data_IF_900322443927
#
_entry.id   IF_900322443927
#
_cell.length_a   1.000
_cell.length_b   1.000
_cell.length_c   1.000
_cell.angle_alpha   90.00
_cell.angle_beta   90.00
_cell.angle_gamma   90.00
#
_symmetry.space_group_name_H-M   'P 1'
#
loop_
_entity.id
_entity.type
_entity.pdbx_description
1 polymer ?
#
# COMPACT_ATOMS: atom_id res chain seq x y z
N UNK A 1 -43.90 13.68 -10.73
CA UNK A 1 -43.64 12.71 -9.71
C UNK A 1 -41.70 12.69 -10.23
N UNK A 2 -41.25 13.67 -10.43
CA UNK A 2 -39.46 12.99 -10.99
C UNK A 2 -38.48 14.17 -10.75
N UNK A 3 -39.16 14.99 -9.37
CA UNK A 3 -37.88 15.96 -9.01
C UNK A 3 -37.05 15.63 -7.52
N UNK A 4 -37.58 15.09 -7.47
CA UNK A 4 -37.08 14.28 -6.04
C UNK A 4 -35.52 13.19 -6.06
N UNK A 5 -35.69 12.61 -7.41
CA UNK A 5 -34.74 10.94 -7.45
C UNK A 5 -33.53 12.32 -8.02
N UNK A 6 -33.83 13.25 -8.82
CA UNK A 6 -32.72 13.90 -9.16
C UNK A 6 -31.52 14.71 -8.46
N UNK A 7 -32.94 14.62 -7.73
CA UNK A 7 -31.57 15.84 -5.82
C UNK A 7 -31.44 14.97 -5.40
N UNK A 8 -31.61 14.05 -4.66
CA UNK A 8 -31.16 12.69 -4.43
C UNK A 8 -29.77 12.28 -5.31
N UNK A 9 -30.15 12.37 -6.30
CA UNK A 9 -28.50 11.77 -7.16
C UNK A 9 -27.43 12.60 -7.14
N UNK A 10 -28.14 14.23 -7.31
CA UNK A 10 -27.24 15.32 -6.91
C UNK A 10 -26.55 15.54 -5.86
N UNK A 11 -27.19 15.45 -4.42
CA UNK A 11 -26.69 15.32 -3.25
C UNK A 11 -25.72 14.28 -2.91
N UNK A 12 -25.71 12.83 -3.32
CA UNK A 12 -24.86 11.76 -3.56
C UNK A 12 -23.70 12.16 -4.44
N UNK A 13 -24.01 12.65 -5.63
CA UNK A 13 -22.56 13.07 -6.26
C UNK A 13 -21.69 14.13 -5.48
N UNK A 14 -22.73 15.04 -4.69
CA UNK A 14 -21.63 15.98 -4.12
C UNK A 14 -21.15 14.90 -3.22
N UNK A 15 -21.66 14.37 -2.55
CA UNK A 15 -20.79 13.61 -1.50
C UNK A 15 -20.49 12.25 -1.76
N UNK A 16 -20.35 12.26 -2.56
CA UNK A 16 -18.79 11.82 -3.32
C UNK A 16 -18.08 12.53 -4.00
N UNK A 17 -18.25 13.56 -4.21
CA UNK A 17 -16.95 14.04 -4.75
C UNK A 17 -15.93 14.97 -3.49
N UNK A 18 -17.24 15.04 -2.24
CA UNK A 18 -16.39 15.88 -1.09
C UNK A 18 -15.65 14.56 -0.30
N UNK A 19 -16.01 13.49 -0.24
CA UNK A 19 -15.88 12.45 0.03
C UNK A 19 -14.23 12.30 -0.53
N UNK A 20 -14.21 11.70 -1.79
CA UNK A 20 -12.96 12.08 -2.66
C UNK A 20 -12.15 12.88 -2.10
N UNK A 21 -12.18 14.12 -2.47
CA UNK A 21 -11.79 15.42 -2.24
C UNK A 21 -10.94 15.58 -0.93
N UNK A 22 -11.52 14.45 0.00
CA UNK A 22 -11.10 14.67 1.80
C UNK A 22 -10.10 13.43 1.79
N UNK A 23 -9.94 12.57 0.88
CA UNK A 23 -9.08 11.82 0.55
C UNK A 23 -7.84 12.21 -0.41
N UNK A 24 -8.19 12.59 -1.04
CA UNK A 24 -6.83 12.76 -1.97
C UNK A 24 -5.95 13.97 -1.26
N UNK A 25 -6.95 14.69 -0.19
CA UNK A 25 -6.20 15.37 0.20
C UNK A 25 -5.46 15.18 1.52
N UNK A 26 -5.74 14.12 2.31
CA UNK A 26 -5.11 13.75 2.86
C UNK A 26 -4.22 13.06 2.63
N UNK A 27 -3.81 11.87 1.51
CA UNK A 27 -3.05 11.73 0.81
C UNK A 27 -1.82 12.41 0.41
N UNK A 28 -2.05 13.59 0.21
CA UNK A 28 -1.26 15.05 0.20
C UNK A 28 -0.56 15.76 1.08
N UNK A 29 -1.36 15.59 2.29
CA UNK A 29 -1.00 16.33 3.54
C UNK A 29 0.11 15.10 4.27
N UNK A 30 -0.40 13.83 4.19
CA UNK A 30 0.54 12.63 4.43
C UNK A 30 1.88 12.87 3.70
N UNK A 31 1.99 12.80 2.33
CA UNK A 31 3.42 12.76 1.57
C UNK A 31 4.22 13.94 1.85
N UNK A 32 3.23 14.77 2.26
CA UNK A 32 4.24 15.91 2.90
C UNK A 32 4.86 15.87 4.34
N UNK A 33 5.14 14.58 4.72
CA UNK A 33 5.93 14.47 5.97
C UNK A 33 5.72 15.41 6.83
N UNK A 34 4.99 16.42 7.14
CA UNK A 34 4.61 17.18 8.27
C UNK A 34 4.21 16.34 9.53
N UNK A 35 5.19 16.44 10.42
CA UNK A 35 4.45 15.53 11.75
C UNK A 35 2.97 16.03 12.46
N UNK A 36 2.97 17.34 11.57
CA UNK A 36 1.27 17.83 12.63
C UNK A 36 0.22 17.35 11.45
N UNK A 37 0.75 16.53 10.23
CA UNK A 37 -0.72 15.79 9.33
C UNK A 37 -1.01 14.86 9.39
N UNK A 38 -0.65 13.81 9.96
CA UNK A 38 -1.27 12.93 10.98
C UNK A 38 -2.70 13.27 11.54
N UNK A 39 -3.63 14.00 11.33
CA UNK A 39 -4.36 14.60 12.56
C UNK A 39 -5.66 14.67 11.24
N UNK A 40 -6.69 13.94 11.51
CA UNK A 40 -8.01 14.44 10.34
C UNK A 40 -9.02 15.49 11.07
N UNK A 41 -8.35 15.97 12.18
CA UNK A 41 -9.13 17.50 12.54
C UNK A 41 -8.63 19.30 11.52
N UNK A 42 -6.86 18.37 11.79
CA UNK A 42 -6.15 19.56 10.89
C UNK A 42 -6.41 19.08 9.44
N UNK A 43 -6.30 18.38 8.69
CA UNK A 43 -6.85 17.84 7.32
C UNK A 43 -7.87 18.21 6.80
N UNK A 44 -9.33 17.91 7.67
CA UNK A 44 -10.58 18.81 7.88
C UNK A 44 -11.09 19.99 7.65
N UNK A 45 -9.59 21.18 8.26
CA UNK A 45 -9.68 22.28 8.58
C UNK A 45 -9.01 22.64 6.81
N UNK A 46 -7.94 21.96 6.82
CA UNK A 46 -6.96 22.80 5.56
C UNK A 46 -7.76 22.66 4.00
N UNK A 47 -9.01 21.80 4.06
CA UNK A 47 -9.73 21.60 2.81
C UNK A 47 -10.94 22.43 2.81
N UNK A 48 -11.25 23.37 4.29
CA UNK A 48 -12.20 24.24 4.29
C UNK A 48 -13.82 22.84 4.81
N UNK A 49 -13.42 21.91 5.23
CA UNK A 49 -14.57 20.66 5.43
C UNK A 49 -14.74 20.81 7.36
N UNK A 50 -15.85 20.80 7.77
CA UNK A 50 -15.81 20.68 9.12
C UNK A 50 -15.64 19.02 10.10
N UNK A 51 -15.45 19.10 10.83
CA UNK A 51 -15.06 17.70 12.14
C UNK A 51 -16.58 16.75 11.92
N UNK A 52 -17.62 17.54 11.23
CA UNK A 52 -19.30 16.81 11.68
C UNK A 52 -18.79 16.16 10.01
N UNK A 53 -18.38 17.15 8.90
CA UNK A 53 -18.50 16.45 7.77
C UNK A 53 -17.52 14.83 7.37
N UNK A 54 -16.30 15.17 8.21
CA UNK A 54 -15.74 13.60 8.55
C UNK A 54 -15.98 12.55 9.04
N UNK A 55 -16.80 12.94 10.09
CA UNK A 55 -17.85 12.19 10.88
C UNK A 55 -19.41 11.59 10.26
N UNK A 56 -19.77 12.38 9.33
CA UNK A 56 -20.43 11.68 8.61
C UNK A 56 -20.55 10.81 7.44
N UNK A 57 -19.22 11.48 6.82
CA UNK A 57 -18.47 10.56 5.36
C UNK A 57 -17.78 9.42 6.18
N UNK A 58 -17.39 9.27 7.12
CA UNK A 58 -16.55 8.10 7.93
C UNK A 58 -16.45 7.70 9.07
N UNK A 59 -17.75 8.06 10.04
CA UNK A 59 -17.61 7.92 11.06
C UNK A 59 -16.85 8.51 12.68
N UNK A 60 -15.47 8.11 12.18
CA UNK A 60 -14.49 8.95 13.25
C UNK A 60 -13.10 8.60 12.61
N UNK A 61 -12.23 8.67 13.62
CA UNK A 61 -10.57 9.16 12.81
C UNK A 61 -10.59 7.92 12.31
N UNK A 62 -10.23 6.19 12.50
CA UNK A 62 -10.28 5.26 12.45
C UNK A 62 -10.85 4.58 11.16
N UNK A 63 -12.00 5.27 10.71
CA UNK A 63 -12.85 4.91 9.83
C UNK A 63 -12.03 5.87 8.13
N UNK A 64 -11.73 7.41 8.95
CA UNK A 64 -10.68 8.21 8.14
C UNK A 64 -9.81 7.25 7.25
N UNK A 65 -8.94 6.90 8.30
CA UNK A 65 -7.45 6.53 8.28
C UNK A 65 -7.63 5.02 7.29
N UNK A 66 -8.58 4.21 7.65
CA UNK A 66 -9.26 3.24 6.70
C UNK A 66 -9.59 3.42 5.40
N UNK A 67 -10.02 4.33 5.39
CA UNK A 67 -10.68 4.86 4.24
C UNK A 67 -9.42 5.36 3.08
N UNK A 68 -8.86 6.16 3.81
CA UNK A 68 -7.22 6.80 3.28
C UNK A 68 -6.55 5.76 2.57
N UNK A 69 -6.36 4.48 3.48
CA UNK A 69 -5.37 3.38 3.38
C UNK A 69 -5.97 2.95 1.70
N UNK A 70 -7.32 2.79 1.94
CA UNK A 70 -8.34 1.69 1.02
C UNK A 70 -8.11 2.88 -0.68
N UNK A 71 -7.78 3.91 -0.17
CA UNK A 71 -7.98 4.96 -1.37
C UNK A 71 -6.91 5.00 -2.42
N UNK A 72 -5.72 4.72 -1.89
CA UNK A 72 -4.11 4.84 -2.24
C UNK A 72 -4.08 3.35 -2.71
N UNK A 73 -4.78 2.14 -1.99
CA UNK A 73 -4.84 0.47 -2.20
C UNK A 73 -5.20 0.42 -3.57
N UNK A 74 -6.31 0.78 -3.67
CA UNK A 74 -7.08 0.86 -5.19
C UNK A 74 -6.45 1.62 -6.33
N UNK A 75 -5.51 2.54 -6.14
CA UNK A 75 -4.71 3.02 -6.98
C UNK A 75 -3.55 2.62 -7.28
N UNK A 76 -2.98 1.52 -6.69
CA UNK A 76 -1.57 0.70 -6.59
C UNK A 76 -2.18 -0.99 -7.00
N UNK A 77 -3.78 -1.47 -6.78
CA UNK A 77 -4.48 -2.61 -7.34
C UNK A 77 -4.49 -3.15 -8.46
N UNK A 78 -3.69 -2.46 -9.92
CA UNK A 78 -3.39 -3.35 -11.33
C UNK A 78 -2.31 -2.82 -11.11
N UNK A 79 -0.76 -2.86 -10.51
CA UNK A 79 0.57 -3.12 -10.65
C UNK A 79 1.35 -4.17 -10.81
N UNK A 80 0.53 -4.93 -9.86
CA UNK A 80 1.17 -6.79 -9.87
C UNK A 80 -0.56 -7.52 -11.12
N UNK A 81 -1.26 -6.99 -11.63
CA UNK A 81 -2.53 -7.40 -11.81
C UNK A 81 -2.10 -9.05 -13.50
N UNK A 82 -1.00 -9.05 -13.96
CA UNK A 82 -0.92 -9.84 -14.90
C UNK A 82 0.85 -10.89 -15.14
N UNK A 83 0.96 -11.66 -14.29
CA UNK A 83 2.43 -12.07 -14.23
C UNK A 83 3.15 -12.17 -16.12
N UNK A 84 3.56 -11.88 -16.21
CA UNK A 84 4.25 -12.57 -17.79
C UNK A 84 4.41 -13.99 -17.82
N UNK A 85 3.57 -14.87 -17.71
CA UNK A 85 3.74 -16.26 -17.79
C UNK A 85 5.21 -17.07 -18.99
N UNK A 86 5.21 -16.20 -19.79
CA UNK A 86 6.54 -16.59 -20.55
C UNK A 86 8.12 -16.08 -19.84
N UNK A 87 8.12 -15.37 -19.12
CA UNK A 87 9.32 -14.70 -18.60
C UNK A 87 9.85 -15.97 -17.28
N UNK A 88 10.95 -15.78 -17.50
CA UNK A 88 12.00 -16.42 -16.05
C UNK A 88 11.69 -16.54 -15.01
N UNK A 89 12.02 -16.95 -14.12
CA UNK A 89 11.87 -16.96 -12.79
C UNK A 89 12.22 -15.27 -12.33
N UNK A 90 14.13 -15.58 -12.54
CA UNK A 90 14.32 -13.98 -12.47
C UNK A 90 14.13 -12.78 -13.04
N UNK A 91 13.79 -13.19 -13.97
CA UNK A 91 12.19 -12.03 -14.62
C UNK A 91 11.78 -11.54 -13.94
N UNK A 92 10.41 -12.56 -13.41
CA UNK A 92 9.42 -12.08 -12.65
C UNK A 92 9.53 -11.71 -11.55
N UNK A 93 11.05 -12.07 -10.78
CA UNK A 93 11.74 -11.63 -9.54
C UNK A 93 11.99 -9.95 -10.06
N UNK A 94 12.77 -9.71 -11.02
CA UNK A 94 12.97 -8.51 -11.15
C UNK A 94 11.88 -7.33 -11.55
N UNK A 95 10.78 -7.78 -12.12
CA UNK A 95 9.54 -6.96 -12.06
C UNK A 95 9.18 -6.84 -11.10
N UNK A 96 8.89 -7.80 -10.06
CA UNK A 96 8.50 -7.75 -8.67
C UNK A 96 9.05 -7.01 -8.13
N UNK A 97 10.10 -6.34 -7.98
CA UNK A 97 11.31 -5.59 -7.23
C UNK A 97 11.44 -4.14 -7.94
N UNK A 98 11.25 -4.24 -9.13
CA UNK A 98 11.38 -2.71 -9.63
C UNK A 98 9.94 -2.00 -9.76
N UNK A 99 9.05 -2.96 -9.73
CA UNK A 99 7.65 -2.33 -9.87
C UNK A 99 7.42 -1.76 -8.49
N UNK A 100 7.67 -2.33 -7.45
CA UNK A 100 7.62 -2.30 -5.87
C UNK A 100 8.35 -0.70 -5.46
N UNK A 101 9.67 -0.65 -6.17
CA UNK A 101 10.77 0.19 -6.01
C UNK A 101 10.20 1.41 -6.37
N UNK A 102 9.51 1.66 -7.56
CA UNK A 102 9.10 2.89 -8.02
C UNK A 102 7.62 2.93 -7.70
N UNK A 103 6.76 1.97 -7.22
CA UNK A 103 5.61 2.22 -6.16
C UNK A 103 5.99 3.22 -5.27
N UNK A 104 6.83 2.82 -4.22
CA UNK A 104 7.57 2.67 -3.02
C UNK A 104 8.14 4.08 -3.10
N UNK A 105 8.13 4.79 -4.16
CA UNK A 105 9.17 6.19 -4.56
C UNK A 105 7.88 7.21 -4.64
N UNK A 106 6.53 6.71 -4.88
CA UNK A 106 5.35 7.66 -5.25
C UNK A 106 4.93 8.36 -3.91
N UNK A 107 3.81 9.42 -4.07
CA UNK A 107 3.18 10.14 -2.93
C UNK A 107 2.15 9.06 -1.80
N UNK A 108 1.72 8.49 -2.56
CA UNK A 108 0.91 7.35 -1.88
C UNK A 108 1.46 6.81 -1.16
N UNK A 109 2.73 6.11 -1.37
CA UNK A 109 3.55 5.16 -0.40
C UNK A 109 4.07 5.84 0.37
N UNK A 110 4.85 7.21 0.58
CA UNK A 110 5.17 8.32 1.64
C UNK A 110 3.80 8.52 2.85
N UNK A 111 2.79 8.55 1.86
CA UNK A 111 1.61 8.54 2.65
C UNK A 111 1.38 7.95 3.83
N UNK A 112 1.28 6.18 3.00
CA UNK A 112 0.91 5.19 3.82
C UNK A 112 1.64 4.83 5.13
N UNK A 113 3.20 5.35 4.53
CA UNK A 113 4.55 4.80 5.58
C UNK A 113 4.25 6.40 6.81
N UNK A 114 3.79 7.47 6.69
CA UNK A 114 3.81 8.69 7.26
C UNK A 114 3.14 8.30 8.49
N UNK A 115 1.88 7.56 7.75
CA UNK A 115 0.08 7.09 9.05
C UNK A 115 0.77 6.04 9.48
N UNK A 116 1.54 4.88 8.96
CA UNK A 116 1.43 3.68 9.95
C UNK A 116 2.76 3.83 10.56
N UNK A 117 3.91 5.36 10.68
CA UNK A 117 4.52 5.81 12.03
C UNK A 117 3.75 6.83 13.46
N UNK A 118 2.81 7.20 12.89
CA UNK A 118 2.11 7.62 13.58
C UNK A 118 0.97 7.14 14.49
N UNK A 119 0.77 5.72 13.70
CA UNK A 119 -0.50 4.77 14.27
C UNK A 119 0.35 3.77 15.42
N UNK A 120 -0.15 3.20 16.45
CA UNK A 120 0.27 2.50 17.40
C UNK A 120 0.97 1.77 16.41
N UNK A 121 2.21 0.99 17.16
CA UNK A 121 3.31 0.10 16.70
C UNK A 121 2.82 -1.24 17.04
N UNK A 122 2.32 -1.52 18.24
CA UNK A 122 2.02 -2.62 18.70
C UNK A 122 0.90 -3.13 18.11
N UNK A 123 0.36 -4.52 17.50
CA UNK A 123 -0.59 -4.71 16.75
C UNK A 123 -1.96 -5.19 17.56
N UNK A 124 -1.64 -5.59 18.86
CA UNK A 124 -2.95 -5.44 19.56
C UNK A 124 -3.12 -4.33 20.07
N UNK A 125 -2.63 -3.21 20.15
CA UNK A 125 -3.13 -1.83 20.96
C UNK A 125 -3.38 -1.00 19.16
N UNK A 126 -3.32 -1.22 17.86
CA UNK A 126 -3.78 -0.85 16.88
C UNK A 126 -5.24 -1.32 16.39
N UNK A 127 -5.35 -2.81 16.81
CA UNK A 127 -6.40 -3.70 16.90
C UNK A 127 -7.68 -3.15 17.27
N UNK A 128 -7.05 -2.87 18.78
CA UNK A 128 -7.93 -2.24 20.27
C UNK A 128 -8.35 -0.77 19.65
N UNK A 129 -7.39 0.05 18.93
CA UNK A 129 -7.72 1.55 19.17
C UNK A 129 -7.98 2.28 17.51
N UNK A 130 -8.11 1.28 16.52
CA UNK A 130 -8.01 1.49 15.33
C UNK A 130 -8.33 0.13 14.16
N UNK A 131 -9.44 -0.10 14.87
CA UNK A 131 -9.76 -1.38 14.10
C UNK A 131 -10.07 -2.03 12.59
N UNK A 132 -10.51 -0.56 12.08
CA UNK A 132 -10.79 -0.53 10.19
C UNK A 132 -9.56 -0.41 10.02
N UNK A 133 -8.76 0.56 10.09
CA UNK A 133 -7.56 0.53 9.88
C UNK A 133 -6.50 -0.65 9.74
N UNK A 134 -6.47 -1.72 11.25
CA UNK A 134 -6.13 -2.71 11.35
C UNK A 134 -6.51 -3.54 10.01
N UNK A 135 -7.87 -3.41 9.79
CA UNK A 135 -8.66 -4.62 9.07
C UNK A 135 -7.90 -4.42 7.78
N UNK A 136 -7.77 -2.93 7.11
CA UNK A 136 -7.71 -2.84 6.07
C UNK A 136 -5.77 -2.86 5.38
N UNK A 137 -5.22 -2.83 6.71
CA UNK A 137 -3.71 -2.71 6.52
C UNK A 137 -3.70 -4.97 6.56
N UNK A 138 -3.99 -5.44 7.27
CA UNK A 138 -4.17 -6.90 7.02
C UNK A 138 -5.07 -7.38 5.72
N UNK A 139 -6.01 -7.15 5.23
CA UNK A 139 -6.25 -7.22 3.56
C UNK A 139 -4.99 -6.98 2.29
N UNK A 140 -4.30 -6.20 2.85
CA UNK A 140 -3.10 -5.66 2.05
C UNK A 140 -2.49 -6.94 1.82
N UNK A 141 -1.70 -7.50 3.48
CA UNK A 141 -0.85 -7.99 3.56
C UNK A 141 -1.50 -9.60 2.79
N UNK A 142 -2.29 -9.93 3.16
CA UNK A 142 -3.40 -11.32 2.50
C UNK A 142 -3.43 -11.12 0.76
N UNK A 143 -3.78 -9.72 0.36
CA UNK A 143 -3.70 -9.53 -1.37
C UNK A 143 -2.61 -9.45 -1.34
N UNK A 144 -1.37 -8.72 -0.72
CA UNK A 144 0.08 -8.94 -1.86
C UNK A 144 0.59 -10.76 -1.54
N UNK A 145 0.37 -11.61 -0.48
CA UNK A 145 1.12 -12.99 -0.62
C UNK A 145 -0.20 -13.95 -1.32
N UNK A 146 -1.46 -13.59 -1.82
CA UNK A 146 -2.04 -13.66 -2.75
C UNK A 146 -1.39 -13.23 -4.38
N UNK A 147 -1.09 -12.00 -4.58
CA UNK A 147 -0.43 -11.75 -5.48
C UNK A 147 1.20 -12.64 -5.97
N UNK A 148 2.22 -12.70 -4.95
CA UNK A 148 3.17 -13.48 -5.00
C UNK A 148 3.16 -14.79 -5.70
N UNK A 149 1.83 -15.47 -4.62
CA UNK A 149 1.85 -17.21 -5.32
C UNK A 149 1.55 -17.45 -6.46
N UNK A 150 0.13 -16.32 -6.71
CA UNK A 150 -0.24 -16.47 -8.70
C UNK A 150 0.89 -16.12 -9.31
N UNK A 151 1.84 -14.83 -9.27
CA UNK A 151 2.95 -14.57 -9.97
C UNK A 151 3.65 -15.84 -10.22
N UNK A 152 4.11 -16.54 -9.23
CA UNK A 152 5.20 -17.91 -9.70
C UNK A 152 4.04 -19.27 -9.98
N UNK A 153 2.80 -19.41 -9.76
CA UNK A 153 2.46 -20.63 -9.67
C UNK A 153 2.36 -21.71 -10.53
N UNK A 154 2.90 -21.10 -12.21
CA UNK A 154 3.19 -22.04 -13.29
C UNK A 154 4.01 -22.16 -13.51
N UNK A 155 5.46 -21.97 -12.27
CA UNK A 155 6.58 -22.28 -12.09
C UNK A 155 6.99 -23.53 -10.97
N UNK A 156 7.68 -24.23 -10.78
CA UNK A 156 7.93 -25.71 -10.07
C UNK A 156 8.53 -25.15 -8.53
N UNK A 157 8.13 -24.64 -8.60
CA UNK A 157 9.01 -23.26 -6.70
C UNK A 157 7.91 -23.70 -5.85
N UNK A 158 8.66 -24.03 -4.71
CA UNK A 158 8.23 -24.07 -3.53
C UNK A 158 7.41 -23.26 -3.20
N UNK A 159 6.05 -23.21 -2.36
CA UNK A 159 4.81 -22.28 -2.19
C UNK A 159 5.60 -21.51 -0.93
N UNK A 160 6.16 -22.39 0.06
CA UNK A 160 6.70 -22.03 1.27
C UNK A 160 7.77 -21.12 1.13
N UNK A 161 8.68 -21.33 -0.08
CA UNK A 161 9.52 -20.18 -0.28
C UNK A 161 9.16 -18.84 -0.83
N UNK A 162 8.41 -19.14 -1.70
CA UNK A 162 7.44 -17.91 -2.47
C UNK A 162 6.73 -17.01 -0.92
N UNK A 163 6.23 -17.97 -0.28
CA UNK A 163 5.37 -17.11 1.22
C UNK A 163 6.72 -15.79 1.86
N UNK A 164 7.70 -17.27 2.26
CA UNK A 164 8.81 -16.36 2.85
C UNK A 164 9.50 -14.90 1.68
N UNK A 165 9.44 -15.25 1.05
CA UNK A 165 10.34 -13.83 0.19
C UNK A 165 8.98 -13.27 -0.10
N UNK A 166 7.36 -13.36 0.17
CA UNK A 166 6.85 -12.17 0.11
C UNK A 166 6.74 -11.32 1.47
N UNK A 167 7.03 -12.40 2.42
CA UNK A 167 7.33 -11.92 4.11
C UNK A 167 8.42 -10.55 3.73
N UNK A 168 9.50 -11.06 3.21
CA UNK A 168 10.71 -10.43 3.16
C UNK A 168 10.64 -8.85 2.69
N UNK A 169 10.32 -8.94 1.27
CA UNK A 169 10.36 -8.03 -0.05
C UNK A 169 9.70 -6.45 0.27
N UNK A 170 8.33 -6.52 1.39
CA UNK A 170 8.23 -5.08 1.59
C UNK A 170 8.95 -4.51 2.50
N UNK A 171 9.55 -5.63 3.47
CA UNK A 171 10.64 -4.68 4.29
C UNK A 171 11.96 -4.18 3.93
N UNK A 172 12.25 -5.48 3.04
CA UNK A 172 13.46 -5.25 2.22
C UNK A 172 13.75 -3.75 0.98
N UNK A 173 12.55 -3.80 0.27
CA UNK A 173 12.26 -2.65 -0.61
C UNK A 173 12.09 -0.71 0.35
N UNK A 174 11.62 -0.95 1.53
CA UNK A 174 11.14 0.13 2.39
C UNK A 174 12.56 0.06 2.66
N UNK A 175 13.60 -0.67 2.99
CA UNK A 175 14.98 -0.43 3.40
C UNK A 175 15.79 0.42 2.64
N UNK A 176 15.51 -0.29 1.39
CA UNK A 176 16.29 0.64 0.13
C UNK A 176 15.69 2.05 -0.32
N UNK A 177 14.48 2.11 -0.51
CA UNK A 177 14.15 3.55 -0.33
C UNK A 177 14.29 4.63 0.49
N UNK A 178 14.32 4.06 1.79
CA UNK A 178 14.81 5.02 3.17
C UNK A 178 16.47 5.63 2.29
N UNK A 179 17.16 4.59 2.24
CA UNK A 179 18.47 4.89 2.00
C UNK A 179 18.26 5.88 1.20
N UNK A 180 18.11 5.59 -0.12
CA UNK A 180 17.75 6.98 -1.28
C UNK A 180 17.30 8.09 -0.44
N UNK A 181 16.38 8.32 0.44
CA UNK A 181 15.72 9.28 1.26
C UNK A 181 16.87 10.34 1.95
N UNK A 182 17.52 9.08 2.08
CA UNK A 182 18.91 9.61 2.88
C UNK A 182 20.43 9.97 2.44
N UNK A 183 19.97 9.81 1.14
CA UNK A 183 21.14 10.50 0.46
C UNK A 183 22.34 9.28 0.55
N UNK A 184 22.29 7.99 0.46
CA UNK A 184 22.83 7.17 0.44
C UNK A 184 24.22 6.87 -0.05
N UNK A 185 25.59 6.82 -0.29
CA UNK A 185 26.72 6.99 -1.34
C UNK A 185 26.94 5.44 -1.71
N UNK A 186 25.83 4.27 -1.51
CA UNK A 186 25.75 2.93 -2.08
C UNK A 186 25.02 2.99 -3.28
N UNK A 187 25.27 1.98 -4.06
CA UNK A 187 24.57 1.70 -5.44
C UNK A 187 23.40 1.14 -5.36
N UNK A 188 22.52 2.17 -5.19
CA UNK A 188 20.73 1.48 -4.97
C UNK A 188 20.32 0.44 -5.89
N UNK A 189 20.95 0.58 -7.57
CA UNK A 189 20.49 -0.31 -8.95
C UNK A 189 21.40 -1.87 -8.38
N UNK A 190 23.08 -1.09 -8.01
CA UNK A 190 23.67 -2.56 -7.35
C UNK A 190 22.81 -3.27 -6.24
N UNK A 191 22.52 -2.58 -5.38
CA UNK A 191 21.66 -3.37 -4.25
C UNK A 191 20.26 -4.27 -4.50
N UNK A 192 19.40 -3.50 -5.64
CA UNK A 192 18.05 -4.43 -6.13
C UNK A 192 18.79 -4.95 -7.41
N UNK A 193 19.67 -5.60 -7.87
CA UNK A 193 20.06 -6.20 -8.60
C UNK A 193 20.74 -7.80 -7.89
N UNK A 194 21.11 -7.24 -6.66
CA UNK A 194 21.73 -8.19 -5.80
C UNK A 194 20.64 -9.08 -4.72
N UNK A 195 19.55 -8.17 -4.84
CA UNK A 195 18.17 -8.63 -3.70
C UNK A 195 17.68 -9.36 -5.23
N UNK A 196 17.01 -9.05 -6.44
CA UNK A 196 16.76 -9.92 -7.49
C UNK A 196 17.31 -11.46 -7.49
N UNK A 197 18.78 -11.37 -7.20
CA UNK A 197 19.75 -12.18 -7.67
C UNK A 197 19.29 -13.44 -6.56
N UNK A 198 19.68 -12.86 -5.29
CA UNK A 198 19.48 -13.87 -4.09
C UNK A 198 18.09 -14.31 -3.73
N UNK A 199 17.19 -13.80 -4.56
CA UNK A 199 15.61 -14.18 -4.33
C UNK A 199 15.64 -15.07 -5.12
N UNK A 200 15.95 -14.90 -6.64
CA UNK A 200 16.05 -15.96 -7.28
C UNK A 200 16.61 -17.36 -6.94
N UNK A 201 17.54 -17.24 -6.45
CA UNK A 201 18.57 -17.89 -6.08
C UNK A 201 17.78 -18.88 -5.09
N UNK A 202 17.16 -18.63 -4.11
CA UNK A 202 16.68 -18.85 -2.98
C UNK A 202 15.18 -19.88 -3.85
N UNK A 203 14.48 -19.30 -4.86
CA UNK A 203 13.67 -19.86 -5.29
C UNK A 203 13.76 -20.41 -6.33
N UNK A 204 15.06 -20.81 -6.85
CA UNK A 204 15.34 -21.84 -8.02
C UNK A 204 16.05 -22.77 -7.54
N UNK A 205 16.63 -23.09 -6.26
CA UNK A 205 17.29 -24.59 -4.97
C UNK A 205 15.62 -25.34 -4.90
N UNK A 206 14.48 -24.89 -4.96
CA UNK A 206 13.55 -25.36 -4.47
C UNK A 206 12.69 -26.28 -5.93
N UNK A 207 13.44 -26.10 -7.08
CA UNK A 207 13.25 -26.96 -7.92
C UNK A 207 14.33 -27.65 -8.40
N UNK A 208 15.17 -27.98 -7.73
CA UNK A 208 16.61 -29.12 -7.28
C UNK A 208 16.01 -29.98 -6.30
N UNK A 209 15.25 -30.16 -5.22
CA UNK A 209 15.31 -31.24 -4.66
C UNK A 209 13.93 -32.01 -4.72
N UNK A 210 13.20 -32.05 -5.93
CA UNK A 210 12.66 -33.48 -6.52
C UNK A 210 12.94 -34.22 -6.93
N UNK A 211 13.45 -35.28 -6.97
CA UNK A 211 14.15 -35.83 -7.45
C UNK A 211 15.04 -37.26 -6.47
#
# INVERSE_FOLDING_TARGET
MAVADSAGRRANRRGLATREAMLQAAVSALASGDPGAVSANRIAKQIGVTWGTVQYQFGDADGFWAAVLHHTAQRRANLFANPDTGASLRARVSEIIDTLYEGLTAPDSRAIENLRAALPREPSELDRLYPRTAAELRSWGQGWHATCQNAFADLQVDPQRVHEVATLIPGAMRGLVSERQLGSYADLDEARRGLTNAIAAYLAESTAGGK
#
